data_IF_526405725514
#
_entry.id   IF_526405725514
#
_cell.length_a   1.000
_cell.length_b   1.000
_cell.length_c   1.000
_cell.angle_alpha   90.00
_cell.angle_beta   90.00
_cell.angle_gamma   90.00
#
_symmetry.space_group_name_H-M   'P 1'
#
loop_
_entity.id
_entity.type
_entity.pdbx_description
1 polymer ?
#
# COMPACT_ATOMS: atom_id res chain seq x y z
N UNK A 1 -10.06 115.93 -38.00
CA UNK A 1 -9.63 117.46 -38.02
C UNK A 1 -8.26 117.62 -37.22
N UNK A 2 -7.32 118.24 -37.69
CA UNK A 2 -5.93 118.89 -36.50
C UNK A 2 -6.47 120.39 -35.42
N UNK A 3 -7.02 119.83 -34.25
CA UNK A 3 -7.27 120.38 -33.56
C UNK A 3 -6.71 122.00 -33.57
N UNK A 4 -5.38 121.46 -33.48
CA UNK A 4 -4.00 122.73 -33.83
C UNK A 4 -4.65 124.03 -34.46
N UNK A 5 -5.82 124.15 -35.47
CA UNK A 5 -5.99 125.42 -36.03
C UNK A 5 -7.04 126.02 -35.11
N UNK A 6 -7.71 125.37 -34.15
CA UNK A 6 -8.73 125.70 -33.77
C UNK A 6 -7.59 126.47 -31.90
N UNK A 7 -6.72 125.80 -31.74
CA UNK A 7 -5.97 126.23 -30.74
C UNK A 7 -4.69 127.03 -30.99
N UNK A 8 -4.48 127.65 -32.39
CA UNK A 8 -2.99 128.44 -32.63
C UNK A 8 -3.50 129.79 -32.26
N UNK A 9 -2.30 130.07 -32.10
CA UNK A 9 -2.02 131.57 -31.37
C UNK A 9 -1.99 131.88 -32.14
N UNK A 10 -2.85 133.54 -32.33
CA UNK A 10 -2.74 134.60 -33.15
C UNK A 10 -2.11 135.74 -33.02
N UNK A 11 -1.65 136.64 -33.88
CA UNK A 11 -1.59 137.66 -33.41
C UNK A 11 -2.25 138.47 -32.97
N UNK A 12 -2.59 139.35 -31.45
CA UNK A 12 -3.35 139.52 -31.00
C UNK A 12 -4.35 139.26 -30.16
N UNK A 13 -3.97 137.78 -29.96
CA UNK A 13 -5.07 137.17 -28.99
C UNK A 13 -4.86 137.43 -27.70
N UNK A 14 -5.62 137.93 -26.58
CA UNK A 14 -5.61 138.41 -25.24
C UNK A 14 -5.39 136.74 -24.51
N UNK A 15 -4.01 136.78 -24.38
CA UNK A 15 -3.14 135.60 -23.58
C UNK A 15 -3.60 135.72 -21.90
N UNK A 16 -4.22 137.13 -21.14
CA UNK A 16 -4.62 137.13 -19.90
C UNK A 16 -6.24 137.27 -19.84
N UNK A 17 -6.56 136.69 -20.38
CA UNK A 17 -8.23 136.57 -20.12
C UNK A 17 -8.15 134.95 -20.05
N UNK A 18 -8.73 135.00 -18.94
CA UNK A 18 -9.25 132.99 -18.50
C UNK A 18 -9.91 132.37 -19.29
N UNK A 19 -10.93 132.66 -20.21
CA UNK A 19 -11.17 131.73 -21.29
C UNK A 19 -10.37 131.33 -21.92
N UNK A 20 -9.34 131.80 -22.87
CA UNK A 20 -8.35 131.55 -23.59
C UNK A 20 -8.01 130.29 -23.14
N UNK A 21 -7.64 130.70 -21.52
CA UNK A 21 -7.02 128.81 -20.88
C UNK A 21 -7.58 128.18 -20.83
N UNK A 22 -8.93 128.62 -20.16
CA UNK A 22 -9.66 127.46 -19.15
C UNK A 22 -10.09 126.00 -20.59
N UNK A 23 -10.41 126.68 -21.96
CA UNK A 23 -11.14 125.84 -23.01
C UNK A 23 -9.77 124.80 -23.34
N UNK A 24 -8.77 125.60 -23.74
CA UNK A 24 -7.38 124.20 -23.66
C UNK A 24 -7.40 123.64 -22.88
N UNK A 25 -7.09 123.96 -21.53
CA UNK A 25 -6.76 123.12 -19.91
C UNK A 25 -8.20 122.09 -20.33
N UNK A 26 -8.98 122.56 -20.51
CA UNK A 26 -10.39 121.12 -19.92
C UNK A 26 -10.36 120.35 -21.72
N UNK A 27 -9.75 121.12 -22.63
CA UNK A 27 -9.56 119.90 -23.85
C UNK A 27 -8.88 119.25 -23.15
N UNK A 28 -7.55 119.66 -23.28
CA UNK A 28 -6.33 118.38 -22.46
C UNK A 28 -6.77 117.56 -21.45
N UNK A 29 -7.31 118.19 -20.55
CA UNK A 29 -7.53 117.53 -19.28
C UNK A 29 -9.15 116.38 -19.57
N UNK A 30 -9.79 116.81 -20.63
CA UNK A 30 -10.40 115.77 -21.35
C UNK A 30 -10.21 114.26 -21.87
N UNK A 31 -9.66 114.82 -22.44
CA UNK A 31 -8.26 113.77 -23.16
C UNK A 31 -7.52 113.18 -22.84
N UNK A 32 -6.83 113.81 -21.41
CA UNK A 32 -5.93 112.87 -20.77
C UNK A 32 -6.84 112.05 -19.83
N UNK A 33 -8.11 112.73 -19.55
CA UNK A 33 -9.03 111.45 -18.66
C UNK A 33 -9.54 110.63 -19.89
N UNK A 34 -9.79 110.50 -21.09
CA UNK A 34 -10.18 109.74 -22.20
C UNK A 34 -8.75 108.75 -22.50
N UNK A 35 -7.43 109.31 -21.98
CA UNK A 35 -6.70 108.26 -22.10
C UNK A 35 -6.36 107.05 -21.25
N UNK A 36 -6.57 107.87 -19.62
CA UNK A 36 -6.58 106.72 -18.42
C UNK A 36 -7.66 106.18 -18.32
N UNK A 37 -8.77 106.61 -18.78
CA UNK A 37 -9.76 105.41 -19.41
C UNK A 37 -9.42 104.58 -20.31
N UNK A 38 -9.09 104.55 -21.56
CA UNK A 38 -8.83 103.54 -22.66
C UNK A 38 -7.81 102.65 -21.91
N UNK A 39 -6.65 103.40 -21.32
CA UNK A 39 -5.59 102.17 -20.29
C UNK A 39 -6.12 101.38 -19.26
N UNK A 40 -7.21 101.65 -18.32
CA UNK A 40 -8.55 100.73 -17.98
C UNK A 40 -8.71 100.04 -18.51
N UNK A 41 -9.74 99.90 -19.80
CA UNK A 41 -10.11 99.49 -20.51
C UNK A 41 -9.15 98.31 -21.54
N UNK A 42 -8.11 99.21 -21.67
CA UNK A 42 -6.58 97.91 -22.13
C UNK A 42 -7.03 96.72 -20.97
N UNK A 43 -6.42 97.46 -19.71
CA UNK A 43 -5.98 95.99 -18.64
C UNK A 43 -7.06 95.37 -18.36
N UNK A 44 -8.63 95.80 -18.64
CA UNK A 44 -9.97 95.03 -18.46
C UNK A 44 -9.68 93.88 -19.62
N UNK A 45 -9.35 94.63 -20.42
CA UNK A 45 -9.85 93.35 -21.89
C UNK A 45 -8.63 92.62 -21.79
N UNK A 46 -7.73 92.90 -21.23
CA UNK A 46 -6.47 91.79 -20.65
C UNK A 46 -6.64 91.11 -20.20
N UNK A 47 -7.19 91.20 -18.65
CA UNK A 47 -7.64 90.59 -17.68
C UNK A 47 -8.71 89.72 -18.25
N UNK A 48 -9.81 90.11 -18.93
CA UNK A 48 -10.94 88.89 -19.92
C UNK A 48 -9.96 88.51 -20.56
N UNK A 49 -9.34 88.30 -21.32
CA UNK A 49 -8.76 88.01 -22.32
C UNK A 49 -7.94 86.38 -21.90
N UNK A 50 -7.45 86.55 -20.38
CA UNK A 50 -6.21 86.01 -19.63
C UNK A 50 -7.56 84.81 -18.93
N UNK A 51 -8.19 85.69 -18.56
CA UNK A 51 -9.54 84.78 -17.86
C UNK A 51 -10.31 83.40 -18.94
N UNK A 52 -10.42 84.19 -19.93
CA UNK A 52 -11.15 83.43 -21.26
C UNK A 52 -9.77 82.37 -21.89
N UNK A 53 -8.80 82.64 -21.78
CA UNK A 53 -7.94 81.70 -22.16
C UNK A 53 -7.73 80.94 -21.04
N UNK A 54 -7.36 80.95 -19.61
CA UNK A 54 -7.18 79.58 -18.80
C UNK A 54 -8.33 78.98 -18.87
N UNK A 55 -9.94 79.31 -18.94
CA UNK A 55 -10.87 78.55 -18.67
C UNK A 55 -11.00 77.93 -20.39
N UNK A 56 -10.54 78.33 -21.21
CA UNK A 56 -10.30 77.12 -22.26
C UNK A 56 -9.46 76.08 -22.15
N UNK A 57 -8.32 76.75 -21.89
CA UNK A 57 -7.16 75.52 -21.63
C UNK A 57 -7.51 75.11 -20.56
N UNK A 58 -8.34 74.96 -19.29
CA UNK A 58 -9.02 74.57 -18.19
C UNK A 58 -9.98 73.32 -19.15
N UNK A 59 -10.95 73.69 -19.77
CA UNK A 59 -11.91 72.98 -20.10
C UNK A 59 -11.47 71.89 -21.44
N UNK A 60 -10.39 72.25 -22.01
CA UNK A 60 -9.74 71.27 -23.25
C UNK A 60 -8.63 70.72 -22.62
N UNK A 61 -7.87 70.94 -21.19
CA UNK A 61 -6.89 70.06 -21.02
C UNK A 61 -7.10 69.24 -19.36
N UNK A 62 -8.12 69.76 -18.90
CA UNK A 62 -8.23 68.82 -17.42
C UNK A 62 -9.17 67.77 -17.90
N UNK A 63 -9.67 67.42 -18.55
CA UNK A 63 -10.70 66.27 -19.02
C UNK A 63 -9.56 65.00 -19.69
N UNK A 64 -8.60 66.19 -20.53
CA UNK A 64 -7.51 64.72 -21.11
C UNK A 64 -6.51 64.36 -19.88
N UNK A 65 -6.27 65.25 -19.16
CA UNK A 65 -5.55 64.57 -17.83
C UNK A 65 -6.05 63.80 -17.13
N UNK A 66 -7.52 64.08 -16.58
CA UNK A 66 -8.16 63.23 -15.98
C UNK A 66 -8.24 61.79 -16.36
N UNK A 67 -8.66 61.97 -18.00
CA UNK A 67 -9.03 60.53 -18.40
C UNK A 67 -7.23 60.23 -19.01
N UNK A 68 -6.47 60.53 -18.92
CA UNK A 68 -4.60 59.64 -19.28
C UNK A 68 -4.86 59.56 -17.86
N UNK A 69 -4.86 60.09 -16.51
CA UNK A 69 -4.93 59.31 -15.33
C UNK A 69 -5.37 58.03 -14.77
N UNK A 70 -6.87 57.80 -15.40
CA UNK A 70 -7.56 57.17 -14.87
C UNK A 70 -7.10 55.92 -16.13
N UNK A 71 -6.47 56.01 -17.35
CA UNK A 71 -6.08 55.23 -18.23
C UNK A 71 -4.89 54.35 -17.06
N UNK A 72 -3.79 55.40 -16.62
CA UNK A 72 -2.80 55.24 -15.80
C UNK A 72 -2.99 54.51 -15.17
N UNK A 73 -4.15 54.55 -14.09
CA UNK A 73 -4.39 53.98 -12.75
C UNK A 73 -4.92 52.73 -12.81
N UNK A 74 -5.86 51.79 -14.47
CA UNK A 74 -6.40 50.89 -14.77
C UNK A 74 -5.34 50.30 -15.58
N UNK A 75 -4.36 50.57 -15.87
CA UNK A 75 -3.06 50.10 -16.51
C UNK A 75 -2.61 47.98 -16.23
N UNK A 76 -3.34 48.37 -15.13
CA UNK A 76 -2.97 46.91 -14.48
C UNK A 76 -4.04 45.92 -14.79
N UNK A 77 -5.59 46.65 -14.84
CA UNK A 77 -7.01 46.13 -15.37
C UNK A 77 -6.59 45.75 -16.72
N UNK A 78 -6.10 46.49 -17.85
CA UNK A 78 -5.90 46.59 -19.35
C UNK A 78 -5.51 45.22 -19.68
N UNK A 79 -4.77 44.59 -19.06
CA UNK A 79 -3.94 43.28 -19.13
C UNK A 79 -4.93 42.14 -18.82
N UNK A 80 -6.26 42.10 -18.64
CA UNK A 80 -7.68 41.44 -18.09
C UNK A 80 -8.47 41.19 -18.92
N UNK A 81 -9.09 40.50 -19.37
CA UNK A 81 -10.48 40.46 -20.36
C UNK A 81 -11.42 39.19 -19.54
N UNK A 82 -12.72 39.39 -19.79
CA UNK A 82 -13.62 38.31 -19.58
C UNK A 82 -14.27 38.06 -20.41
N UNK A 83 -14.26 36.45 -21.05
CA UNK A 83 -15.19 36.32 -22.16
C UNK A 83 -16.35 34.73 -21.67
N UNK A 84 -17.61 34.95 -21.58
CA UNK A 84 -18.34 33.81 -21.31
C UNK A 84 -19.11 33.27 -22.64
N UNK A 85 -17.94 33.07 -23.51
CA UNK A 85 -18.24 31.96 -24.50
C UNK A 85 -17.98 30.50 -23.73
N UNK A 86 -19.00 29.79 -24.54
CA UNK A 86 -18.73 28.16 -24.31
C UNK A 86 -17.79 27.31 -24.75
N UNK A 87 -16.59 27.14 -24.49
CA UNK A 87 -15.32 26.51 -25.13
C UNK A 87 -14.86 25.25 -24.52
N UNK A 88 -14.63 24.44 -25.41
CA UNK A 88 -14.12 23.17 -25.33
C UNK A 88 -12.80 23.41 -24.80
N UNK A 89 -12.08 22.88 -24.04
CA UNK A 89 -10.44 22.92 -23.90
C UNK A 89 -9.90 22.32 -24.56
N UNK A 90 -8.98 22.38 -25.44
CA UNK A 90 -7.88 21.91 -26.61
C UNK A 90 -7.44 22.73 -27.42
N UNK A 91 -6.28 22.04 -28.19
CA UNK A 91 -5.22 22.62 -28.57
C UNK A 91 -5.60 23.19 -30.10
N UNK A 92 -4.73 24.36 -30.93
CA UNK A 92 -5.06 24.65 -31.72
C UNK A 92 -5.97 26.02 -31.68
N UNK A 93 -6.40 26.16 -32.75
CA UNK A 93 -7.28 28.01 -33.23
C UNK A 93 -8.79 27.50 -31.78
N UNK A 94 -8.75 28.87 -31.39
CA UNK A 94 -9.64 29.44 -30.38
C UNK A 94 -10.36 30.52 -30.91
N UNK A 95 -11.66 30.54 -30.23
CA UNK A 95 -12.35 32.46 -31.00
C UNK A 95 -13.37 32.61 -29.63
N UNK A 96 -12.82 34.25 -28.98
CA UNK A 96 -13.38 34.43 -27.81
C UNK A 96 -13.60 35.91 -27.68
N UNK A 97 -15.29 35.67 -27.51
CA UNK A 97 -16.28 36.50 -27.69
C UNK A 97 -15.65 37.44 -26.12
N UNK A 98 -15.26 38.66 -26.22
CA UNK A 98 -14.87 39.29 -24.90
C UNK A 98 -16.63 39.91 -24.41
N UNK A 99 -16.25 40.48 -23.37
CA UNK A 99 -17.23 41.24 -22.89
C UNK A 99 -17.07 42.63 -23.41
N UNK A 100 -18.04 43.52 -23.23
CA UNK A 100 -18.39 44.85 -24.17
C UNK A 100 -17.38 46.04 -22.93
N UNK A 101 -17.44 45.69 -21.78
CA UNK A 101 -16.72 46.37 -20.55
C UNK A 101 -15.05 46.19 -20.69
N UNK A 102 -14.50 44.64 -20.92
CA UNK A 102 -13.14 44.04 -21.12
C UNK A 102 -12.55 44.42 -22.06
N UNK A 103 -13.28 44.68 -23.43
CA UNK A 103 -12.77 44.65 -25.22
C UNK A 103 -12.11 46.37 -24.91
N UNK A 104 -13.14 46.76 -24.89
CA UNK A 104 -12.63 48.76 -25.20
C UNK A 104 -11.42 48.43 -24.74
N UNK A 105 -10.65 48.33 -23.33
CA UNK A 105 -9.53 48.56 -22.57
C UNK A 105 -8.66 47.52 -22.58
N UNK A 106 -9.04 46.38 -23.23
CA UNK A 106 -8.18 45.11 -23.05
C UNK A 106 -6.55 45.79 -24.17
N UNK A 107 -5.67 45.28 -23.71
CA UNK A 107 -4.38 45.13 -24.05
C UNK A 107 -3.71 43.47 -24.19
N UNK A 108 -3.93 42.95 -25.42
CA UNK A 108 -3.44 41.53 -25.94
C UNK A 108 -1.45 41.72 -25.49
N UNK A 109 -1.09 40.50 -24.83
CA UNK A 109 0.17 40.39 -25.41
C UNK A 109 0.19 39.01 -26.10
N UNK A 110 1.70 39.19 -27.11
CA UNK A 110 1.71 38.08 -27.74
C UNK A 110 1.28 36.11 -27.29
N UNK A 111 1.36 36.08 -26.43
CA UNK A 111 0.57 35.14 -25.48
C UNK A 111 -0.35 35.45 -24.58
N UNK A 112 -1.28 34.83 -24.86
CA UNK A 112 -2.83 34.78 -23.20
C UNK A 112 -2.96 33.70 -22.88
N UNK A 113 -2.86 33.79 -21.55
CA UNK A 113 -3.69 32.24 -20.37
C UNK A 113 -5.01 32.93 -20.43
N UNK A 114 -6.22 31.63 -21.32
CA UNK A 114 -7.44 31.82 -21.52
C UNK A 114 -7.75 30.64 -19.99
N UNK A 115 -8.33 31.14 -18.71
CA UNK A 115 -8.54 30.25 -17.79
C UNK A 115 -9.72 30.45 -17.22
N UNK A 116 -10.43 29.04 -16.56
CA UNK A 116 -11.73 29.38 -15.91
C UNK A 116 -11.79 30.13 -14.22
N UNK A 117 -12.59 31.21 -14.40
CA UNK A 117 -12.51 32.11 -12.97
C UNK A 117 -12.96 31.29 -11.56
N UNK A 118 -14.01 29.89 -11.82
CA UNK A 118 -14.12 28.98 -11.14
C UNK A 118 -13.06 27.87 -10.57
N UNK A 119 -12.29 27.37 -11.78
CA UNK A 119 -11.42 26.11 -11.59
C UNK A 119 -10.00 26.63 -12.60
N UNK A 120 -8.98 27.33 -11.35
CA UNK A 120 -7.74 27.65 -12.05
C UNK A 120 -6.96 26.54 -12.83
N UNK A 121 -7.33 25.58 -12.78
CA UNK A 121 -6.31 24.32 -13.38
C UNK A 121 -6.94 24.17 -14.49
N UNK A 122 -8.37 24.64 -15.05
CA UNK A 122 -9.02 24.63 -16.17
C UNK A 122 -8.36 26.09 -16.89
N UNK A 123 -7.67 25.89 -17.91
CA UNK A 123 -6.76 26.94 -19.17
C UNK A 123 -6.25 26.64 -20.54
N UNK A 124 -6.23 26.98 -21.04
CA UNK A 124 -5.73 27.59 -22.49
C UNK A 124 -4.41 28.89 -22.83
N UNK A 125 -3.61 28.10 -23.09
CA UNK A 125 -2.07 28.88 -23.09
C UNK A 125 -2.03 29.16 -24.50
N UNK A 126 -2.67 30.47 -25.44
CA UNK A 126 -1.80 30.33 -26.82
C UNK A 126 -1.50 31.37 -27.18
N UNK A 127 -0.92 31.55 -28.73
CA UNK A 127 -0.72 33.17 -29.29
C UNK A 127 -1.67 33.65 -29.57
N UNK A 128 -1.49 34.79 -29.49
CA UNK A 128 -2.76 35.63 -29.86
C UNK A 128 -2.66 35.94 -31.81
N UNK A 129 -3.74 35.33 -31.94
CA UNK A 129 -3.47 35.60 -33.86
C UNK A 129 -3.85 36.84 -34.64
N UNK A 130 -5.38 37.31 -33.97
CA UNK A 130 -6.26 38.50 -33.83
C UNK A 130 -6.98 38.53 -32.79
N UNK A 131 -7.12 40.10 -32.99
CA UNK A 131 -8.47 40.62 -31.87
C UNK A 131 -9.01 41.92 -32.69
N UNK A 132 -9.97 41.34 -33.07
CA UNK A 132 -10.68 42.57 -33.64
C UNK A 132 -11.46 43.33 -32.46
N UNK A 133 -11.59 44.76 -32.42
CA UNK A 133 -12.00 45.53 -31.48
C UNK A 133 -13.79 46.02 -31.59
N UNK A 134 -14.12 45.80 -32.92
CA UNK A 134 -15.64 45.72 -33.53
C UNK A 134 -16.48 44.69 -33.22
N UNK A 135 -16.05 43.62 -33.35
CA UNK A 135 -16.68 42.29 -33.49
C UNK A 135 -16.19 41.52 -31.74
N UNK A 136 -15.39 42.22 -30.86
CA UNK A 136 -15.10 41.99 -29.58
C UNK A 136 -14.62 40.44 -29.72
N UNK A 137 -14.01 39.68 -30.60
CA UNK A 137 -12.95 38.93 -31.55
C UNK A 137 -11.96 38.35 -30.82
N UNK A 138 -11.68 37.67 -29.50
CA UNK A 138 -10.21 37.52 -29.94
C UNK A 138 -9.86 36.23 -30.19
N UNK A 139 -9.04 35.57 -31.33
CA UNK A 139 -8.63 34.76 -32.02
C UNK A 139 -7.29 34.47 -30.98
N UNK A 140 -6.91 32.93 -30.86
CA UNK A 140 -5.23 32.41 -30.14
C UNK A 140 -5.53 31.11 -30.71
N UNK A 141 -4.09 30.85 -30.75
CA UNK A 141 -4.06 29.72 -31.22
C UNK A 141 -2.97 28.56 -29.71
N UNK A 142 -4.29 28.06 -29.59
CA UNK A 142 -3.60 27.43 -28.05
C UNK A 142 -2.56 25.86 -28.42
N UNK A 143 -1.34 26.41 -27.82
CA UNK A 143 -0.27 25.54 -27.42
C UNK A 143 -0.23 24.67 -26.36
N UNK A 144 -0.71 25.07 -25.14
CA UNK A 144 -0.86 23.97 -24.14
C UNK A 144 -2.25 24.20 -23.08
N UNK A 145 -2.68 23.25 -22.75
CA UNK A 145 -3.70 22.89 -22.29
C UNK A 145 -3.39 22.53 -20.72
N UNK A 146 -4.88 23.26 -19.79
CA UNK A 146 -4.78 22.37 -18.29
C UNK A 146 -6.53 21.56 -17.88
N UNK A 147 -6.31 20.63 -17.75
CA UNK A 147 -7.82 20.66 -17.22
C UNK A 147 -8.55 19.99 -18.87
N UNK A 148 -9.86 19.47 -18.83
CA UNK A 148 -10.36 19.12 -20.11
C UNK A 148 -12.48 19.49 -19.64
N UNK A 149 -12.69 19.47 -20.86
CA UNK A 149 -14.11 20.01 -20.60
C UNK A 149 -14.60 21.25 -21.34
N UNK A 150 -16.19 21.87 -20.85
CA UNK A 150 -16.39 23.42 -21.56
C UNK A 150 -16.73 24.34 -21.04
N UNK A 151 -15.83 24.96 -20.56
CA UNK A 151 -15.93 26.11 -19.42
C UNK A 151 -16.32 27.65 -20.55
N UNK A 152 -16.60 28.15 -19.63
CA UNK A 152 -17.52 29.87 -20.07
C UNK A 152 -17.50 30.84 -19.21
N UNK A 153 -16.72 30.78 -18.49
CA UNK A 153 -16.28 31.84 -17.32
C UNK A 153 -14.97 32.28 -17.36
N UNK A 154 -14.27 32.47 -19.23
CA UNK A 154 -13.16 32.44 -18.94
C UNK A 154 -12.20 33.97 -18.52
N UNK A 155 -11.23 34.35 -17.84
CA UNK A 155 -10.82 35.01 -17.19
C UNK A 155 -8.63 34.61 -18.50
N UNK A 156 -8.97 35.95 -19.36
CA UNK A 156 -7.97 36.16 -20.05
C UNK A 156 -7.06 37.16 -19.88
N UNK A 157 -5.91 36.57 -19.59
CA UNK A 157 -5.00 37.36 -19.14
C UNK A 157 -3.48 37.44 -19.47
N UNK A 158 -1.98 38.19 -19.71
CA UNK A 158 -0.74 37.94 -19.75
C UNK A 158 -0.96 36.59 -19.78
N UNK A 159 -0.17 36.25 -20.69
CA UNK A 159 0.96 34.70 -20.61
C UNK A 159 2.14 34.92 -21.48
N UNK A 160 3.03 34.01 -20.71
CA UNK A 160 4.40 33.67 -21.18
C UNK A 160 3.91 32.41 -22.40
N UNK A 161 5.09 33.02 -23.98
CA UNK A 161 5.47 31.11 -24.24
C UNK A 161 5.18 30.05 -23.63
N UNK A 162 4.63 28.81 -23.86
CA UNK A 162 5.25 27.80 -23.04
C UNK A 162 6.75 27.56 -23.38
N UNK A 163 7.23 26.72 -22.16
CA UNK A 163 8.19 26.06 -22.51
C UNK A 163 8.36 25.00 -23.47
N UNK A 164 7.78 25.33 -24.24
CA UNK A 164 7.90 23.63 -25.20
C UNK A 164 8.65 23.57 -25.86
N UNK A 165 10.08 24.26 -25.42
CA UNK A 165 11.32 23.82 -25.58
C UNK A 165 11.55 22.57 -24.66
N UNK A 166 11.44 22.31 -23.43
CA UNK A 166 11.54 22.03 -22.26
C UNK A 166 10.43 19.56 -22.92
N UNK A 167 9.70 20.16 -23.33
CA UNK A 167 8.56 19.15 -23.60
C UNK A 167 9.02 18.71 -25.23
N UNK A 168 9.93 19.42 -26.61
CA UNK A 168 10.39 19.33 -27.40
C UNK A 168 11.66 19.18 -27.64
N UNK A 169 12.39 19.21 -26.80
CA UNK A 169 13.78 18.80 -26.88
C UNK A 169 14.44 17.67 -26.80
N UNK A 170 13.95 16.87 -28.38
CA UNK A 170 14.76 15.50 -28.97
C UNK A 170 16.34 15.80 -28.69
N UNK A 171 17.01 16.84 -28.44
CA UNK A 171 18.45 17.18 -28.43
C UNK A 171 19.37 16.63 -27.60
N UNK A 172 18.23 15.68 -26.77
CA UNK A 172 18.73 15.14 -25.50
C UNK A 172 17.47 14.08 -25.34
N UNK A 173 17.99 12.16 -25.63
CA UNK A 173 16.80 11.74 -25.19
C UNK A 173 15.71 11.88 -24.30
N UNK A 174 14.75 11.80 -24.94
CA UNK A 174 13.00 11.99 -24.44
C UNK A 174 12.55 11.21 -25.34
N UNK A 175 11.48 10.42 -24.89
CA UNK A 175 10.66 9.71 -25.33
C UNK A 175 11.78 8.47 -26.34
N UNK A 176 12.44 7.88 -25.24
CA UNK A 176 13.11 6.95 -25.97
C UNK A 176 12.30 5.62 -24.98
N UNK A 177 12.46 4.25 -25.59
CA UNK A 177 11.93 3.66 -25.36
C UNK A 177 13.01 2.77 -24.59
N UNK A 178 12.98 1.85 -23.60
CA UNK A 178 14.29 1.29 -23.15
C UNK A 178 15.60 0.76 -23.79
N UNK A 179 14.98 0.06 -24.99
CA UNK A 179 15.74 -0.44 -26.31
C UNK A 179 16.77 0.85 -26.62
N UNK A 180 16.26 1.93 -26.85
CA UNK A 180 16.75 3.20 -27.87
C UNK A 180 18.21 3.74 -26.99
N UNK A 181 17.83 3.47 -25.51
CA UNK A 181 18.71 3.86 -24.35
C UNK A 181 19.84 2.66 -24.19
N UNK A 182 19.80 1.09 -24.77
CA UNK A 182 20.28 0.29 -24.10
C UNK A 182 19.71 0.35 -23.03
N UNK A 183 19.45 0.56 -22.06
CA UNK A 183 18.12 0.25 -21.27
C UNK A 183 17.80 -1.20 -21.13
N UNK A 184 18.29 -2.04 -20.22
CA UNK A 184 17.68 -3.50 -20.02
C UNK A 184 16.46 -3.75 -19.92
N UNK A 185 15.61 -4.61 -20.73
CA UNK A 185 14.35 -5.16 -20.32
C UNK A 185 14.15 -5.18 -19.16
N UNK A 186 13.05 -5.21 -18.31
CA UNK A 186 12.70 -5.87 -17.14
C UNK A 186 12.91 -7.11 -16.70
N UNK A 187 13.04 -8.17 -18.09
CA UNK A 187 13.60 -9.16 -17.63
C UNK A 187 15.14 -9.04 -17.59
N UNK A 188 16.11 -8.64 -18.39
CA UNK A 188 17.17 -8.74 -18.36
C UNK A 188 17.98 -7.94 -16.82
N UNK A 189 17.42 -6.84 -16.93
CA UNK A 189 17.31 -6.28 -15.36
C UNK A 189 17.41 -7.22 -14.20
N UNK A 190 16.15 -8.65 -13.98
CA UNK A 190 15.99 -9.06 -13.31
C UNK A 190 17.12 -10.26 -13.15
N UNK A 191 16.90 -10.53 -14.49
CA UNK A 191 18.40 -11.62 -14.52
C UNK A 191 19.37 -11.41 -14.39
N UNK A 192 19.88 -9.81 -14.87
CA UNK A 192 21.37 -9.74 -14.07
C UNK A 192 21.20 -9.27 -12.49
N UNK A 193 20.27 -8.92 -11.82
CA UNK A 193 19.99 -8.89 -10.16
C UNK A 193 20.10 -10.04 -9.88
N UNK A 194 19.77 -10.96 -10.42
CA UNK A 194 19.61 -12.73 -9.93
C UNK A 194 21.23 -13.29 -10.44
N UNK A 195 22.28 -13.00 -10.95
CA UNK A 195 23.09 -12.95 -11.50
C UNK A 195 23.86 -12.32 -10.33
N UNK A 196 24.27 -11.15 -10.11
CA UNK A 196 24.66 -10.29 -9.26
C UNK A 196 24.36 -11.02 -7.94
N UNK A 197 23.37 -10.88 -7.39
CA UNK A 197 23.14 -11.37 -5.86
C UNK A 197 23.94 -12.93 -5.80
N UNK A 198 23.73 -14.01 -7.00
CA UNK A 198 24.25 -15.25 -7.31
C UNK A 198 25.90 -15.44 -7.24
N UNK A 199 26.50 -14.33 -7.32
CA UNK A 199 27.77 -13.83 -7.34
C UNK A 199 28.75 -13.37 -6.33
N UNK A 200 27.77 -12.78 -5.34
CA UNK A 200 28.35 -11.78 -3.30
C UNK A 200 28.96 -13.54 -2.83
N UNK A 201 30.29 -13.63 -3.04
CA UNK A 201 30.55 -14.49 -2.11
C UNK A 201 30.57 -14.11 -0.87
N UNK A 202 30.01 -15.53 -0.08
CA UNK A 202 29.56 -15.76 1.44
C UNK A 202 28.05 -14.75 1.77
N UNK A 203 27.51 -13.84 0.66
CA UNK A 203 26.27 -13.68 0.63
C UNK A 203 25.62 -15.11 0.18
N UNK A 204 25.45 -16.17 0.95
CA UNK A 204 24.87 -16.78 0.32
C UNK A 204 23.36 -16.77 1.03
N UNK A 205 22.50 -16.35 0.46
CA UNK A 205 20.99 -15.88 0.64
C UNK A 205 20.35 -17.30 1.31
N UNK A 206 20.83 -18.29 0.51
CA UNK A 206 20.52 -19.77 1.25
C UNK A 206 20.85 -20.04 2.44
N UNK A 207 22.26 -19.10 3.21
CA UNK A 207 22.63 -19.36 4.16
C UNK A 207 21.89 -18.18 5.28
N UNK A 208 21.16 -17.27 4.42
CA UNK A 208 20.11 -16.59 5.61
C UNK A 208 19.01 -16.87 5.53
N UNK A 209 18.22 -17.28 4.23
CA UNK A 209 17.20 -18.20 4.31
C UNK A 209 17.32 -19.55 5.28
N UNK A 210 18.74 -19.97 5.32
CA UNK A 210 18.86 -21.30 6.03
C UNK A 210 18.60 -20.62 8.03
N UNK A 211 18.84 -19.65 7.93
CA UNK A 211 18.58 -19.20 9.79
C UNK A 211 17.05 -18.92 9.57
N UNK A 212 16.10 -18.36 9.10
CA UNK A 212 14.61 -18.48 8.65
C UNK A 212 14.17 -19.49 8.40
N UNK A 213 14.35 -20.84 7.89
CA UNK A 213 14.38 -21.82 7.70
C UNK A 213 13.90 -22.84 8.67
N UNK A 214 14.11 -22.17 9.66
CA UNK A 214 13.43 -23.18 11.17
C UNK A 214 12.04 -22.69 10.93
N UNK A 215 11.02 -22.79 9.75
CA UNK A 215 9.78 -23.33 9.57
C UNK A 215 9.11 -22.53 9.34
N UNK A 216 9.18 -21.42 8.57
CA UNK A 216 7.92 -20.40 8.39
C UNK A 216 7.80 -20.33 6.39
N UNK A 217 7.79 -20.99 5.82
CA UNK A 217 8.11 -20.82 4.20
C UNK A 217 7.77 -22.43 3.53
N UNK A 218 7.51 -23.58 4.18
CA UNK A 218 6.89 -24.76 3.73
C UNK A 218 5.41 -25.37 2.79
N UNK A 219 5.73 -24.92 1.72
CA UNK A 219 4.20 -25.91 1.01
C UNK A 219 4.34 -27.11 0.97
N UNK A 220 5.69 -27.56 1.50
CA UNK A 220 6.24 -28.94 1.34
C UNK A 220 6.53 -29.40 2.73
N UNK A 221 5.32 -29.08 3.81
CA UNK A 221 5.72 -29.52 5.31
C UNK A 221 6.62 -31.27 5.25
N UNK A 222 6.41 -31.90 4.90
CA UNK A 222 6.54 -33.50 4.76
C UNK A 222 8.42 -33.09 4.31
N UNK A 223 8.76 -32.85 3.58
CA UNK A 223 9.84 -32.73 3.65
C UNK A 223 10.69 -31.18 4.16
N UNK A 224 10.12 -30.61 5.34
CA UNK A 224 10.50 -29.97 6.28
C UNK A 224 10.65 -30.89 7.38
N UNK A 225 9.71 -31.63 8.01
CA UNK A 225 9.92 -32.64 8.90
C UNK A 225 11.07 -33.45 8.82
N UNK A 226 11.26 -34.04 7.44
CA UNK A 226 12.51 -34.92 7.25
C UNK A 226 13.74 -33.99 7.51
N UNK A 227 14.21 -32.73 7.20
CA UNK A 227 15.33 -32.15 7.34
C UNK A 227 15.57 -32.15 9.05
N UNK A 228 14.68 -31.39 9.67
CA UNK A 228 14.81 -31.35 11.07
C UNK A 228 15.52 -32.86 11.90
N UNK A 229 15.44 -33.99 11.47
CA UNK A 229 15.75 -35.47 11.76
C UNK A 229 14.45 -35.93 12.26
N UNK A 230 13.01 -35.44 12.38
CA UNK A 230 11.98 -35.96 12.29
C UNK A 230 11.17 -37.10 11.60
N UNK A 231 12.42 -37.94 10.82
CA UNK A 231 11.61 -38.64 10.35
C UNK A 231 10.84 -40.20 10.55
N UNK A 232 10.54 -40.03 11.73
CA UNK A 232 9.03 -40.71 11.85
C UNK A 232 7.45 -39.86 11.72
N UNK A 233 7.61 -38.57 11.41
CA UNK A 233 7.00 -37.60 11.28
C UNK A 233 6.28 -37.08 10.04
N UNK A 234 7.06 -37.76 9.21
CA UNK A 234 7.06 -37.17 7.57
C UNK A 234 5.72 -36.67 6.90
N UNK A 235 4.67 -38.07 7.16
CA UNK A 235 3.18 -37.95 6.83
C UNK A 235 1.93 -37.52 7.57
N UNK A 236 2.69 -36.63 8.50
CA UNK A 236 0.75 -36.83 9.44
C UNK A 236 0.87 -35.33 9.82
N UNK A 237 -0.34 -34.69 9.77
CA UNK A 237 -0.28 -32.92 9.72
C UNK A 237 -0.71 -33.31 11.37
N UNK A 238 -1.11 -33.67 12.13
CA UNK A 238 -1.37 -33.59 13.45
C UNK A 238 -1.27 -34.65 14.15
N UNK A 239 0.07 -34.94 14.99
CA UNK A 239 0.17 -36.00 15.89
C UNK A 239 -0.27 -35.71 17.06
N UNK A 240 -1.60 -36.17 17.57
CA UNK A 240 -1.86 -35.78 18.53
C UNK A 240 -0.75 -37.11 19.30
N UNK A 241 -0.82 -36.25 20.67
CA UNK A 241 0.09 -37.25 21.87
C UNK A 241 -0.74 -38.77 21.94
N UNK A 242 -1.59 -39.30 21.58
CA UNK A 242 -1.97 -40.67 21.45
C UNK A 242 -1.74 -41.30 20.56
N UNK A 243 -1.35 -41.12 18.84
CA UNK A 243 -0.51 -41.63 18.29
C UNK A 243 0.92 -41.40 18.63
N UNK A 244 1.40 -40.73 18.87
CA UNK A 244 2.93 -40.81 19.63
C UNK A 244 2.77 -41.36 20.51
N UNK A 245 2.30 -41.48 21.72
CA UNK A 245 2.09 -42.60 22.86
C UNK A 245 1.96 -43.95 22.47
N UNK A 246 0.82 -44.19 21.12
CA UNK A 246 0.82 -45.61 20.94
C UNK A 246 2.35 -46.57 20.11
N UNK A 247 2.71 -45.03 19.33
CA UNK A 247 4.27 -45.57 18.47
C UNK A 247 5.45 -45.59 19.54
N UNK A 248 5.23 -45.28 20.38
CA UNK A 248 6.75 -45.06 21.08
C UNK A 248 6.24 -45.82 22.43
N UNK A 249 5.43 -46.42 23.16
CA UNK A 249 5.41 -47.15 24.56
C UNK A 249 4.82 -48.35 23.59
N UNK A 250 5.52 -49.08 24.36
CA UNK A 250 5.17 -50.29 24.60
C UNK A 250 4.03 -50.83 25.31
N UNK A 251 2.89 -52.02 24.84
CA UNK A 251 1.64 -52.34 25.01
C UNK A 251 2.40 -53.55 25.80
N UNK A 252 1.50 -54.20 26.79
CA UNK A 252 1.54 -55.57 27.31
C UNK A 252 1.44 -56.85 25.99
N UNK A 253 1.27 -56.53 25.05
CA UNK A 253 1.00 -57.14 23.80
C UNK A 253 2.28 -57.05 23.01
N UNK A 254 3.17 -56.03 23.00
CA UNK A 254 4.22 -55.05 22.35
C UNK A 254 5.31 -56.23 22.64
N UNK A 255 5.26 -55.68 24.68
CA UNK A 255 6.01 -56.63 25.24
C UNK A 255 6.37 -58.34 25.21
N UNK A 256 5.13 -58.64 25.33
CA UNK A 256 5.63 -60.22 25.07
C UNK A 256 5.63 -60.65 23.83
N UNK A 257 5.50 -59.78 22.45
CA UNK A 257 5.70 -60.06 21.07
C UNK A 257 7.05 -59.60 20.88
N UNK A 258 8.45 -59.12 21.37
CA UNK A 258 9.43 -58.46 21.82
C UNK A 258 9.37 -57.46 20.33
N UNK A 259 8.80 -56.76 20.36
CA UNK A 259 8.45 -55.77 19.46
C UNK A 259 9.80 -54.90 19.04
N UNK A 260 10.11 -54.59 18.26
CA UNK A 260 11.55 -53.69 18.13
C UNK A 260 10.73 -52.25 18.33
N UNK A 261 12.06 -51.23 19.25
CA UNK A 261 12.16 -49.88 18.93
C UNK A 261 10.55 -49.18 19.74
N UNK A 262 10.25 -49.72 21.09
CA UNK A 262 9.40 -49.31 21.86
C UNK A 262 10.13 -49.35 23.17
N UNK A 263 9.56 -48.02 23.72
CA UNK A 263 10.22 -48.05 25.42
C UNK A 263 8.94 -48.94 26.35
N UNK A 264 9.89 -49.33 27.12
CA UNK A 264 8.62 -50.39 28.07
C UNK A 264 8.44 -49.07 29.13
N UNK A 265 7.34 -49.18 29.43
CA UNK A 265 6.51 -48.53 30.36
C UNK A 265 6.39 -49.87 31.74
N UNK A 266 6.15 -49.17 32.87
CA UNK A 266 6.45 -49.64 33.93
C UNK A 266 4.70 -50.38 33.85
N UNK A 267 3.57 -50.26 33.73
CA UNK A 267 2.25 -50.34 33.37
C UNK A 267 2.35 -51.92 32.45
N UNK A 268 2.86 -51.34 31.30
CA UNK A 268 2.83 -52.58 30.39
C UNK A 268 3.66 -54.20 30.80
N UNK A 269 4.83 -54.02 31.53
CA UNK A 269 5.51 -54.92 31.88
C UNK A 269 4.72 -55.65 32.76
N UNK A 270 3.83 -55.06 34.01
CA UNK A 270 3.50 -55.30 34.72
C UNK A 270 1.98 -56.04 34.06
N UNK A 271 1.71 -55.06 33.02
CA UNK A 271 0.36 -56.07 31.98
C UNK A 271 0.86 -57.34 31.73
N UNK A 272 1.78 -57.11 30.92
CA UNK A 272 2.08 -58.50 30.78
C UNK A 272 2.86 -59.50 31.18
N UNK A 273 3.12 -59.08 32.54
CA UNK A 273 3.34 -60.35 33.76
C UNK A 273 1.57 -60.89 34.43
N UNK A 274 0.80 -60.10 34.11
CA UNK A 274 -0.74 -60.66 34.67
C UNK A 274 -0.87 -61.72 34.04
N UNK A 275 -1.68 -62.86 35.37
CA UNK A 275 -1.89 -64.05 34.90
C UNK A 275 -3.35 -64.20 33.97
N UNK A 276 -3.02 -64.56 32.92
CA UNK A 276 -4.19 -64.99 31.91
C UNK A 276 -5.27 -65.89 32.08
N UNK A 277 -6.17 -65.70 32.87
CA UNK A 277 -7.14 -66.33 32.57
C UNK A 277 -8.21 -67.08 31.64
N UNK A 278 -7.64 -68.62 31.69
CA UNK A 278 -8.17 -68.83 30.52
C UNK A 278 -9.75 -69.58 30.94
N UNK A 279 -10.44 -69.43 29.45
CA UNK A 279 -11.76 -70.49 30.15
C UNK A 279 -11.74 -72.07 30.69
N UNK A 280 -12.81 -72.24 31.37
CA UNK A 280 -12.84 -73.59 31.63
C UNK A 280 -12.13 -75.11 30.75
N UNK A 281 -11.28 -75.69 30.65
CA UNK A 281 -10.42 -76.52 29.83
C UNK A 281 -10.55 -78.15 29.98
N UNK A 282 -10.96 -78.80 28.68
CA UNK A 282 -11.17 -79.82 28.75
C UNK A 282 -10.49 -80.90 27.88
N UNK A 283 -10.00 -81.90 27.57
CA UNK A 283 -9.48 -82.38 25.95
C UNK A 283 -7.76 -81.93 25.95
N UNK A 284 -8.13 -81.53 24.57
CA UNK A 284 -6.25 -80.87 24.64
C UNK A 284 -6.13 -79.66 24.21
N UNK A 285 -5.46 -78.97 24.93
CA UNK A 285 -5.10 -77.80 24.96
C UNK A 285 -3.30 -76.94 24.46
N UNK A 286 -3.38 -76.52 24.02
CA UNK A 286 -1.71 -75.30 23.33
C UNK A 286 -2.09 -74.01 24.25
N UNK A 287 -0.98 -74.25 24.93
CA UNK A 287 -0.83 -72.53 25.04
C UNK A 287 -0.70 -71.71 24.37
N UNK A 288 -0.88 -70.60 24.19
CA UNK A 288 0.26 -68.95 23.25
C UNK A 288 0.88 -68.44 24.10
N UNK A 289 1.89 -68.63 24.06
CA UNK A 289 2.83 -67.75 24.45
C UNK A 289 3.17 -66.58 24.18
N UNK A 290 2.79 -65.97 23.28
CA UNK A 290 2.38 -64.45 22.82
C UNK A 290 1.01 -63.59 23.41
N UNK A 291 0.12 -64.79 24.05
CA UNK A 291 -1.08 -64.16 24.57
C UNK A 291 -0.32 -63.71 25.85
N UNK A 292 -0.37 -64.76 26.87
CA UNK A 292 0.26 -64.61 27.75
C UNK A 292 1.60 -65.12 28.46
N UNK A 293 2.15 -64.53 29.68
CA UNK A 293 3.62 -65.23 30.09
C UNK A 293 3.43 -66.21 31.34
N UNK A 294 2.01 -65.72 32.33
CA UNK A 294 1.43 -66.64 32.88
C UNK A 294 -0.30 -66.90 32.81
N UNK A 295 -0.66 -68.17 33.21
CA UNK A 295 -1.80 -68.16 33.16
C UNK A 295 -2.39 -69.21 34.11
N UNK A 296 -3.83 -68.34 34.63
CA UNK A 296 -5.00 -69.65 34.88
C UNK A 296 -5.42 -70.96 34.54
N UNK A 297 -5.29 -71.34 34.30
CA UNK A 297 -5.84 -72.60 33.62
C UNK A 297 -6.75 -73.99 34.94
N UNK A 298 -8.03 -73.41 34.90
CA UNK A 298 -9.42 -73.76 35.21
C UNK A 298 -9.88 -75.15 34.05
N UNK A 299 -10.23 -76.24 35.32
CA UNK A 299 -10.35 -77.41 34.32
C UNK A 299 -11.49 -78.03 34.79
N UNK A 300 -12.07 -78.60 33.07
CA UNK A 300 -13.41 -79.15 33.37
C UNK A 300 -13.27 -80.62 33.51
N UNK A 301 -11.98 -81.16 32.67
CA UNK A 301 -12.41 -82.58 32.57
C UNK A 301 -10.74 -82.83 32.65
N UNK A 302 -10.06 -84.21 32.33
CA UNK A 302 -8.54 -84.09 31.94
C UNK A 302 -8.14 -83.38 30.86
N UNK A 303 -6.91 -82.80 30.67
CA UNK A 303 -5.94 -82.58 29.46
C UNK A 303 -5.31 -82.81 29.34
N UNK A 304 -5.18 -82.88 27.97
CA UNK A 304 -3.26 -83.01 27.31
C UNK A 304 -2.82 -81.36 26.85
N UNK A 305 -2.21 -81.52 27.89
CA UNK A 305 -0.91 -79.67 27.09
C UNK A 305 0.11 -80.07 26.37
N UNK A 306 -0.30 -80.12 24.93
CA UNK A 306 0.38 -80.03 23.95
C UNK A 306 1.53 -79.22 24.06
N UNK A 307 2.52 -79.43 23.14
CA UNK A 307 3.36 -78.20 23.40
C UNK A 307 3.25 -77.02 22.69
N UNK A 308 3.85 -75.83 23.86
CA UNK A 308 3.12 -74.32 23.97
C UNK A 308 3.80 -73.58 22.30
N UNK A 309 2.61 -72.79 21.74
CA UNK A 309 3.18 -71.89 20.88
C UNK A 309 3.71 -70.77 20.83
N UNK A 310 4.56 -69.92 20.02
CA UNK A 310 5.08 -68.57 19.35
C UNK A 310 5.71 -68.33 20.51
N UNK A 311 6.95 -69.41 21.54
CA UNK A 311 7.56 -69.56 22.92
C UNK A 311 9.04 -68.28 22.47
N UNK A 312 9.09 -67.57 23.14
CA UNK A 312 10.64 -66.96 22.79
C UNK A 312 11.78 -67.60 23.65
N UNK A 313 13.32 -67.66 23.19
CA UNK A 313 14.52 -68.54 24.00
C UNK A 313 14.26 -67.51 24.75
N UNK A 314 14.22 -67.89 26.65
CA UNK A 314 15.15 -67.56 27.20
C UNK A 314 13.44 -67.19 28.68
N UNK A 315 12.40 -67.11 27.67
CA UNK A 315 11.19 -67.05 28.54
C UNK A 315 11.04 -67.66 29.34
N UNK A 316 10.38 -66.97 30.38
CA UNK A 316 9.96 -67.62 31.97
C UNK A 316 9.05 -67.57 32.55
N UNK A 317 8.28 -68.40 33.16
CA UNK A 317 6.26 -67.70 33.33
C UNK A 317 5.91 -69.26 34.51
N UNK A 318 4.92 -68.74 34.61
CA UNK A 318 3.91 -69.48 35.34
C UNK A 318 2.81 -70.56 35.15
N UNK A 319 1.86 -71.50 35.25
CA UNK A 319 0.70 -71.93 35.34
C UNK A 319 0.35 -72.04 36.41
N UNK A 320 -0.72 -71.64 36.77
CA UNK A 320 -1.67 -72.24 37.76
C UNK A 320 -2.73 -73.25 37.37
N UNK A 321 -2.70 -73.98 37.63
CA UNK A 321 -4.13 -75.53 37.23
C UNK A 321 -4.72 -75.78 38.32
N UNK A 322 -6.18 -75.18 38.35
CA UNK A 322 -7.18 -75.36 39.30
C UNK A 322 -7.83 -76.12 39.17
N UNK A 323 -7.84 -77.63 39.88
CA UNK A 323 -9.08 -78.71 39.76
C UNK A 323 -10.69 -78.20 39.44
N UNK A 324 -11.13 -77.05 39.91
CA UNK A 324 -12.07 -76.71 39.54
C UNK A 324 -13.45 -77.48 40.33
N UNK A 325 -14.81 -77.26 40.44
CA UNK A 325 -15.72 -78.33 41.02
C UNK A 325 -15.42 -79.63 41.32
N UNK A 326 -14.36 -80.37 39.73
CA UNK A 326 -14.36 -81.43 39.67
C UNK A 326 -13.33 -82.45 40.78
N UNK A 327 -13.32 -83.74 40.86
CA UNK A 327 -11.98 -84.32 41.14
C UNK A 327 -11.52 -85.27 40.38
N UNK A 328 -10.55 -85.68 40.22
CA UNK A 328 -10.10 -86.63 39.57
C UNK A 328 -9.27 -86.29 38.00
N UNK A 329 -8.92 -85.33 37.68
CA UNK A 329 -9.15 -84.71 36.07
C UNK A 329 -7.32 -84.50 36.49
N UNK A 330 -6.63 -85.35 35.32
CA UNK A 330 -5.59 -85.50 35.37
C UNK A 330 -5.04 -84.66 34.20
N UNK A 331 -3.14 -84.49 34.09
CA UNK A 331 -2.51 -83.42 33.18
C UNK A 331 -1.42 -84.37 32.56
N UNK A 332 -1.63 -84.48 31.18
CA UNK A 332 -0.81 -85.29 30.49
C UNK A 332 -0.03 -84.14 29.71
N UNK A 333 1.19 -84.19 29.41
CA UNK A 333 2.20 -83.56 28.48
C UNK A 333 2.20 -83.85 27.08
N UNK A 334 2.73 -83.01 26.36
CA UNK A 334 2.95 -83.30 24.79
C UNK A 334 4.64 -83.37 24.96
N UNK A 335 5.24 -83.95 23.80
CA UNK A 335 6.96 -84.45 23.58
C UNK A 335 7.86 -83.21 24.15
N UNK A 336 7.44 -82.02 24.27
CA UNK A 336 8.06 -80.79 24.17
C UNK A 336 8.44 -80.40 25.57
N UNK A 337 7.67 -80.99 26.62
CA UNK A 337 7.54 -80.64 27.83
C UNK A 337 8.43 -81.54 28.76
N UNK A 338 9.58 -81.11 29.07
CA UNK A 338 10.76 -81.43 29.45
C UNK A 338 10.87 -81.72 31.43
N UNK A 339 10.58 -82.46 32.19
CA UNK A 339 10.68 -82.30 33.71
C UNK A 339 11.65 -81.76 34.00
N UNK A 340 12.26 -81.32 34.85
CA UNK A 340 13.41 -81.64 35.67
C UNK A 340 13.82 -82.69 36.51
N UNK A 341 14.51 -82.92 36.33
CA UNK A 341 15.10 -84.31 36.68
C UNK A 341 14.56 -86.04 36.68
N UNK A 342 13.87 -85.89 35.32
CA UNK A 342 13.10 -86.78 34.57
C UNK A 342 11.77 -86.79 35.19
N UNK A 343 11.49 -85.96 36.20
CA UNK A 343 9.98 -86.67 37.28
C UNK A 343 8.99 -85.24 37.10
N UNK A 344 7.85 -86.33 36.46
CA UNK A 344 6.98 -85.13 36.14
C UNK A 344 6.49 -84.71 37.35
N UNK A 345 5.70 -83.56 37.22
CA UNK A 345 5.43 -82.73 38.73
C UNK A 345 4.02 -83.30 38.95
N UNK A 346 3.97 -83.81 40.27
CA UNK A 346 3.05 -84.61 41.06
C UNK A 346 1.90 -83.15 41.15
N UNK A 347 0.80 -83.30 40.59
CA UNK A 347 -0.35 -82.71 40.84
C UNK A 347 -1.36 -82.95 41.83
N UNK A 348 -1.87 -82.22 42.67
CA UNK A 348 -3.17 -82.42 43.45
C UNK A 348 -4.36 -82.54 42.43
N UNK A 349 -5.26 -83.72 42.47
CA UNK A 349 -6.70 -84.33 41.92
C UNK A 349 -7.78 -83.93 42.42
N UNK A 350 -7.82 -83.27 44.04
CA UNK A 350 -8.93 -83.66 44.87
C UNK A 350 -9.25 -82.22 44.22
N UNK A 351 -10.75 -82.44 44.65
CA UNK A 351 -11.85 -81.02 43.94
C UNK A 351 -10.87 -79.53 44.83
N UNK A 352 -11.28 -78.24 43.80
CA UNK A 352 -10.64 -77.45 44.30
C UNK A 352 -9.44 -77.17 44.88
N UNK A 353 -8.45 -78.05 44.36
CA UNK A 353 -7.20 -78.26 44.96
C UNK A 353 -6.73 -77.14 43.31
N UNK A 354 -5.93 -76.59 44.10
CA UNK A 354 -4.73 -75.39 42.88
C UNK A 354 -3.59 -76.15 42.79
N UNK A 355 -2.96 -76.30 41.61
CA UNK A 355 -1.22 -76.27 41.21
C UNK A 355 -0.79 -75.47 40.73
N UNK A 356 0.58 -75.52 40.99
CA UNK A 356 1.51 -74.60 40.38
C UNK A 356 2.60 -74.85 39.25
N UNK A 357 2.94 -74.87 38.24
CA UNK A 357 3.88 -75.01 37.44
C UNK A 357 5.12 -73.70 37.16
N UNK A 358 6.19 -74.00 37.22
CA UNK A 358 7.08 -73.00 36.27
C UNK A 358 7.77 -73.33 35.42
N UNK A 359 8.12 -72.92 34.31
CA UNK A 359 8.77 -73.08 33.38
C UNK A 359 10.08 -72.40 32.77
N UNK A 360 10.82 -72.19 31.82
CA UNK A 360 11.62 -71.93 30.71
C UNK A 360 11.44 -72.52 29.57
N UNK A 361 11.42 -71.87 28.57
CA UNK A 361 11.33 -71.77 27.14
C UNK A 361 12.51 -71.88 26.50
N UNK A 362 13.62 -72.96 26.09
CA UNK A 362 14.90 -72.41 25.44
C UNK A 362 14.82 -73.63 24.25
N UNK A 363 15.12 -72.73 22.73
CA UNK A 363 15.60 -74.01 21.78
C UNK A 363 14.15 -75.41 21.53
N UNK A 364 13.07 -74.45 21.75
CA UNK A 364 11.64 -75.69 21.38
C UNK A 364 11.85 -76.63 22.65
N UNK A 365 12.39 -76.83 24.01
CA UNK A 365 12.28 -77.28 24.66
C UNK A 365 11.55 -76.45 25.83
N UNK A 366 10.40 -76.77 26.58
CA UNK A 366 9.33 -76.33 27.75
C UNK A 366 10.03 -77.37 29.22
N UNK A 367 11.26 -76.63 29.64
CA UNK A 367 11.79 -77.22 30.80
C UNK A 367 10.56 -76.71 32.07
N UNK A 368 10.16 -77.80 32.83
CA UNK A 368 8.88 -77.10 33.74
C UNK A 368 9.33 -78.24 35.03
N UNK A 369 8.81 -77.64 35.84
CA UNK A 369 8.53 -77.95 37.43
C UNK A 369 7.48 -77.37 38.22
N UNK A 370 6.93 -77.87 39.22
CA UNK A 370 5.77 -77.83 40.14
C UNK A 370 5.38 -78.66 41.09
N UNK A 371 4.07 -78.59 41.28
CA UNK A 371 3.27 -79.27 42.43
C UNK A 371 2.14 -78.93 42.82
N UNK A 372 1.40 -80.10 43.64
CA UNK A 372 0.38 -79.07 44.49
C UNK A 372 0.95 -77.81 45.47
N UNK A 373 0.09 -76.94 44.97
CA UNK A 373 0.08 -76.02 46.27
C UNK A 373 -0.63 -76.39 47.79
N UNK A 374 0.26 -76.83 48.51
CA UNK A 374 -0.30 -76.38 49.78
C UNK A 374 -0.45 -74.85 50.36
N UNK A 375 -2.14 -75.15 51.12
CA UNK A 375 -2.50 -73.85 51.40
C UNK A 375 -3.44 -74.34 52.86
#
# INVERSE_FOLDING_TARGET
MRRYDAYRIERNDNLAAPEFWNTRFQDIDLRLATRENDAERIDNAVDDLERVALQRLNDTFTPLIIEAQDRLNSLGASFSAESFTPLEIGLGPRSFILTEESAENYVYTDYVKARSAADGARYMLGEVVSFDRATKLLEISVDEVGGSGTVNDWLIRVGAPPDLTHAARKDNPHEVTAAQVGAWTTAEAAAAIAAAIAAIPGVDLSSRLARDQNLADLLDVAAARTALGLKLLATQDTVGWSQLAANIFATAANFRAKAANKLLTAEAVWDAAMLVTLPEQSGTITLDLSTGVNFWLPLNGSITLLNPINGKNGQSGCIYIYQGSGAGRTVSYGNLWYPINAQYPALSTATGASNYLTYQYTGNLFAFTGGKLTG
#
